data_IF_587800943378
#
_entry.id   IF_587800943378
#
_cell.length_a   1.000
_cell.length_b   1.000
_cell.length_c   1.000
_cell.angle_alpha   90.00
_cell.angle_beta   90.00
_cell.angle_gamma   90.00
#
_symmetry.space_group_name_H-M   'P 1'
#
loop_
_entity.id
_entity.type
_entity.pdbx_description
1 polymer ?
#
# COMPACT_ATOMS: atom_id res chain seq x y z
N UNK A 1 3.51 -19.39 -14.95
CA UNK A 1 3.73 -18.03 -15.20
C UNK A 1 4.60 -17.30 -13.77
N UNK A 2 5.28 -16.06 -13.65
CA UNK A 2 5.85 -15.55 -12.94
C UNK A 2 4.53 -14.84 -12.25
N UNK A 3 4.22 -14.32 -10.95
CA UNK A 3 2.77 -13.09 -10.93
C UNK A 3 3.23 -11.59 -11.04
N UNK A 4 2.49 -10.71 -11.73
CA UNK A 4 3.08 -9.30 -11.45
C UNK A 4 3.29 -9.26 -10.52
N UNK A 5 4.29 -8.43 -10.00
CA UNK A 5 4.41 -7.57 -8.58
C UNK A 5 3.85 -6.15 -9.00
N UNK A 6 3.04 -5.49 -8.24
CA UNK A 6 1.79 -4.51 -8.24
C UNK A 6 2.38 -3.48 -6.77
N UNK A 7 2.60 -2.34 -6.59
CA UNK A 7 2.70 -1.12 -5.84
C UNK A 7 1.21 -0.61 -5.73
N UNK A 8 0.76 -0.70 -4.27
CA UNK A 8 -0.77 -0.54 -4.16
C UNK A 8 -0.37 0.39 -2.57
N UNK A 9 -0.38 2.11 -3.39
CA UNK A 9 -0.20 3.21 -2.70
C UNK A 9 -1.55 3.91 -2.05
N UNK A 10 -1.48 4.00 -0.73
CA UNK A 10 -3.01 4.12 -0.26
C UNK A 10 -2.48 5.14 1.39
N UNK A 11 -3.88 5.70 1.69
CA UNK A 11 -3.62 6.43 2.86
C UNK A 11 -3.38 7.98 2.27
N UNK A 12 -2.13 8.65 2.75
CA UNK A 12 -1.59 10.33 2.63
C UNK A 12 -1.76 11.42 3.93
N UNK A 13 -1.12 11.79 3.44
CA UNK A 13 -1.55 13.50 4.59
C UNK A 13 -2.54 13.90 3.82
N UNK A 14 -3.67 13.91 3.94
CA UNK A 14 -5.00 14.59 3.17
C UNK A 14 -5.92 13.99 3.97
N UNK A 15 -6.81 14.71 4.10
CA UNK A 15 -8.07 15.04 4.48
C UNK A 15 -9.03 13.72 3.55
N UNK A 16 -8.86 13.37 2.74
CA UNK A 16 -9.39 12.13 1.98
C UNK A 16 -8.58 11.02 2.70
N UNK A 17 -7.32 10.69 3.43
CA UNK A 17 -7.01 9.75 4.04
C UNK A 17 -7.91 8.27 4.47
N UNK A 18 -9.26 8.65 5.29
CA UNK A 18 -9.90 7.35 5.28
C UNK A 18 -10.09 6.72 4.11
N UNK A 19 -10.78 7.61 2.99
CA UNK A 19 -11.30 7.14 1.88
C UNK A 19 -10.60 6.62 1.24
N UNK A 20 -9.15 7.00 1.01
CA UNK A 20 -7.90 6.31 0.14
C UNK A 20 -7.90 4.79 1.06
N UNK A 21 -7.96 4.89 2.10
CA UNK A 21 -7.68 3.67 2.98
C UNK A 21 -9.22 2.66 2.54
N UNK A 22 -10.26 3.25 2.68
CA UNK A 22 -11.48 2.41 2.14
C UNK A 22 -11.16 1.69 0.95
N UNK A 23 -10.82 2.63 0.05
CA UNK A 23 -10.83 2.48 -1.75
C UNK A 23 -9.23 1.04 -1.85
N UNK A 24 -8.24 1.31 -0.95
CA UNK A 24 -7.05 0.42 -0.98
C UNK A 24 -7.95 -1.15 -0.63
N UNK A 25 -8.82 -0.99 0.51
CA UNK A 25 -9.26 -2.56 1.39
C UNK A 25 -9.99 -3.13 0.05
N UNK A 26 -11.03 -2.13 -0.79
CA UNK A 26 -11.98 -2.71 -1.85
C UNK A 26 -11.03 -3.08 -2.78
N UNK A 27 -10.08 -3.02 -3.04
CA UNK A 27 -9.10 -3.15 -4.20
C UNK A 27 -8.52 -4.31 -3.37
N UNK A 28 -7.77 -4.34 -2.50
CA UNK A 28 -7.13 -5.99 -1.69
C UNK A 28 -7.76 -6.85 -1.84
N UNK A 29 -9.49 -6.64 -1.77
CA UNK A 29 -10.27 -7.73 -1.59
C UNK A 29 -10.75 -8.24 -2.61
N UNK A 30 -10.46 -7.27 -3.87
CA UNK A 30 -10.87 -8.15 -5.47
C UNK A 30 -9.58 -8.65 -5.85
N UNK A 31 -8.75 -8.16 -6.13
CA UNK A 31 -7.59 -8.22 -6.58
C UNK A 31 -7.38 -9.75 -6.98
N UNK A 32 -7.14 -10.02 -8.34
CA UNK A 32 -6.87 -11.55 -8.36
C UNK A 32 -4.92 -12.13 -8.21
N UNK A 33 -5.13 -12.83 -6.71
CA UNK A 33 -4.20 -13.47 -6.74
C UNK A 33 -3.12 -14.52 -7.10
N UNK A 34 -4.02 -15.03 -8.27
CA UNK A 34 -3.68 -15.73 -9.61
C UNK A 34 -2.45 -15.29 -10.45
N UNK A 35 -2.87 -14.05 -10.27
CA UNK A 35 -2.24 -13.05 -11.35
C UNK A 35 -0.92 -11.73 -11.23
N UNK A 36 -1.57 -11.75 -9.33
CA UNK A 36 -0.56 -10.50 -8.83
C UNK A 36 -0.33 -10.81 -7.80
N UNK A 37 1.06 -10.42 -7.70
CA UNK A 37 1.88 -10.41 -6.27
C UNK A 37 1.60 -8.63 -5.36
N UNK A 38 0.53 -8.01 -4.53
CA UNK A 38 0.48 -7.10 -4.44
C UNK A 38 2.37 -6.40 -2.88
N UNK A 39 2.52 -5.62 -3.24
CA UNK A 39 3.16 -4.87 -2.40
C UNK A 39 1.62 -3.50 -1.73
N UNK A 40 2.00 -3.68 -0.49
CA UNK A 40 0.92 -2.53 -0.08
C UNK A 40 1.52 -1.42 0.30
N UNK A 41 2.27 -0.18 0.26
CA UNK A 41 2.38 1.11 0.56
C UNK A 41 1.82 1.99 1.32
N UNK A 42 1.06 2.21 2.43
CA UNK A 42 0.30 2.87 3.36
C UNK A 42 1.44 4.08 3.42
N UNK A 43 0.95 5.56 3.78
CA UNK A 43 1.58 6.84 3.55
C UNK A 43 0.23 7.52 4.98
N UNK A 44 0.87 7.45 6.01
CA UNK A 44 0.51 8.03 7.16
C UNK A 44 0.02 9.39 7.29
N UNK A 45 -1.37 10.03 8.08
CA UNK A 45 -1.23 11.34 8.00
C UNK A 45 -0.78 12.13 8.27
N UNK A 46 0.63 12.16 8.68
CA UNK A 46 1.86 12.86 8.94
C UNK A 46 2.99 12.60 7.60
N UNK A 47 2.59 11.75 6.41
CA UNK A 47 3.33 11.56 5.55
C UNK A 47 4.12 10.46 5.70
N UNK A 48 3.84 9.93 6.92
CA UNK A 48 5.48 8.54 6.69
C UNK A 48 5.13 7.53 6.01
N UNK A 49 5.59 6.96 5.08
CA UNK A 49 6.06 5.82 4.06
C UNK A 49 6.28 4.55 4.81
N UNK A 50 4.73 3.44 4.52
CA UNK A 50 5.07 2.19 5.68
C UNK A 50 4.52 0.93 4.82
N UNK A 51 5.41 0.02 4.33
CA UNK A 51 5.42 -0.80 3.77
C UNK A 51 4.74 -2.00 4.51
N UNK A 52 3.51 -2.67 4.49
CA UNK A 52 2.55 -3.16 5.39
C UNK A 52 2.13 -4.77 4.55
N UNK A 53 1.48 -5.47 5.69
CA UNK A 53 0.72 -6.97 4.94
C UNK A 53 -0.49 -6.62 3.98
N UNK A 54 -1.20 -5.45 4.54
CA UNK A 54 -2.09 -4.46 3.32
C UNK A 54 -2.93 -3.62 4.58
N UNK A 55 -4.44 -3.37 3.79
CA UNK A 55 -4.48 -2.03 4.23
C UNK A 55 -6.18 -1.89 5.47
N UNK A 56 -5.77 -3.80 5.65
CA UNK A 56 -6.70 -3.78 7.12
C UNK A 56 -6.03 -3.89 8.36
N UNK A 57 -6.69 -3.49 9.72
CA UNK A 57 -5.80 -3.60 10.83
C UNK A 57 -4.98 -2.39 10.72
N UNK A 58 -4.01 -2.29 12.41
CA UNK A 58 -3.32 -1.65 12.52
C UNK A 58 -2.05 -1.82 11.43
N UNK A 59 -2.16 -1.50 10.29
CA UNK A 59 -1.23 -1.65 9.15
C UNK A 59 -0.11 -0.17 9.44
N UNK A 60 -0.95 1.01 10.28
CA UNK A 60 0.60 1.71 10.58
C UNK A 60 1.50 1.75 11.40
N UNK A 61 1.11 0.70 12.44
CA UNK A 61 2.01 0.41 13.91
C UNK A 61 2.73 -1.38 12.87
N UNK A 62 1.66 -1.86 12.61
CA UNK A 62 2.54 -2.95 12.37
C UNK A 62 2.95 -3.37 10.62
N UNK A 63 3.63 -2.19 10.50
CA UNK A 63 4.75 -2.19 9.37
C UNK A 63 5.96 -1.74 9.62
N UNK A 64 6.37 -1.45 8.35
CA UNK A 64 8.28 -0.99 8.52
C UNK A 64 7.76 0.11 7.52
N UNK A 65 9.35 0.80 7.62
CA UNK A 65 9.43 2.23 6.90
C UNK A 65 9.68 1.80 5.50
N UNK A 66 9.28 2.40 4.45
CA UNK A 66 9.32 2.58 3.04
C UNK A 66 9.75 3.70 2.30
N UNK A 67 10.17 3.61 1.03
CA UNK A 67 10.94 4.20 -0.16
C UNK A 67 10.76 4.32 -1.31
N UNK A 68 10.38 5.37 -2.12
CA UNK A 68 10.52 4.74 -3.65
C UNK A 68 10.99 5.40 -3.84
N UNK A 69 12.26 5.01 -4.58
CA UNK A 69 13.89 5.43 -5.07
C UNK A 69 12.89 6.23 -6.06
N UNK A 70 13.35 7.50 -6.36
CA UNK A 70 13.67 8.44 -7.45
C UNK A 70 14.00 8.04 -8.51
N UNK A 71 14.97 6.92 -8.49
CA UNK A 71 16.04 6.52 -9.52
C UNK A 71 15.11 5.45 -10.28
N UNK A 72 14.94 5.20 -11.13
CA UNK A 72 14.36 3.99 -12.41
C UNK A 72 15.39 2.77 -12.10
N UNK A 73 16.78 2.71 -11.50
CA UNK A 73 17.72 1.57 -11.33
C UNK A 73 17.93 1.13 -10.33
N UNK A 74 17.24 1.11 -9.08
CA UNK A 74 17.65 1.31 -7.53
C UNK A 74 16.63 -0.49 -7.20
#
# INVERSE_FOLDING_TARGET
>A
MARLRIGILFGGASEEHPVSVKSAREVAKHLDAAKYEPLYVGITTEGEWRLCEGPEGDWERDSRPAVLSPDRGA
#
